data_IF_164547001361
#
_entry.id   IF_164547001361
#
_cell.length_a   1.000
_cell.length_b   1.000
_cell.length_c   1.000
_cell.angle_alpha   90.00
_cell.angle_beta   90.00
_cell.angle_gamma   90.00
#
_symmetry.space_group_name_H-M   'P 1'
#
loop_
_entity.id
_entity.type
_entity.pdbx_description
1 polymer ?
#
# COMPACT_ATOMS: atom_id res chain seq x y z
N UNK A 1 55.00 -46.01 -50.92
CA UNK A 1 54.45 -44.88 -51.55
C UNK A 1 54.62 -43.77 -50.16
N UNK A 2 55.31 -42.94 -50.31
CA UNK A 2 55.36 -41.67 -49.11
C UNK A 2 54.08 -41.07 -49.09
N UNK A 3 53.26 -40.21 -48.52
CA UNK A 3 54.07 -39.22 -47.41
C UNK A 3 53.59 -38.70 -45.89
N UNK A 4 54.44 -38.56 -45.22
CA UNK A 4 53.74 -36.82 -44.42
C UNK A 4 52.67 -37.01 -43.80
N UNK A 5 52.92 -36.11 -42.44
CA UNK A 5 53.72 -35.22 -41.37
C UNK A 5 53.44 -35.88 -40.16
N UNK A 6 55.01 -36.23 -39.19
CA UNK A 6 55.94 -34.83 -39.37
C UNK A 6 55.15 -33.14 -38.94
N UNK A 7 56.20 -32.38 -38.03
CA UNK A 7 56.72 -32.41 -37.09
C UNK A 7 56.46 -31.10 -35.85
N UNK A 8 56.94 -31.58 -34.63
CA UNK A 8 57.71 -31.10 -33.87
C UNK A 8 58.40 -29.40 -34.20
N UNK A 9 58.03 -28.72 -32.64
CA UNK A 9 59.29 -27.63 -32.04
C UNK A 9 58.29 -26.38 -32.80
N UNK A 10 58.55 -25.17 -31.93
CA UNK A 10 59.11 -24.28 -31.33
C UNK A 10 58.65 -23.77 -30.24
N UNK A 11 59.64 -24.11 -29.34
CA UNK A 11 59.97 -22.91 -28.06
C UNK A 11 60.25 -21.03 -28.34
N UNK A 12 59.69 -20.59 -28.44
CA UNK A 12 59.77 -18.96 -28.43
C UNK A 12 59.54 -18.20 -27.47
N UNK A 13 60.33 -17.92 -25.84
CA UNK A 13 60.44 -16.50 -25.39
C UNK A 13 60.60 -15.27 -26.43
N UNK A 14 59.43 -14.52 -26.20
CA UNK A 14 60.07 -12.88 -26.15
C UNK A 14 58.86 -12.41 -25.06
N UNK A 15 59.96 -11.48 -24.36
CA UNK A 15 59.02 -10.50 -23.80
C UNK A 15 58.74 -9.56 -24.58
N UNK A 16 57.72 -9.14 -23.78
CA UNK A 16 57.22 -7.66 -24.31
C UNK A 16 56.55 -7.17 -23.66
N UNK A 17 57.19 -6.01 -22.38
CA UNK A 17 56.56 -5.01 -21.63
C UNK A 17 55.59 -4.25 -22.12
N UNK A 18 54.50 -4.39 -21.95
CA UNK A 18 52.99 -3.46 -21.88
C UNK A 18 52.80 -3.13 -20.27
N UNK A 19 53.14 -1.67 -19.68
CA UNK A 19 52.15 -1.36 -19.10
C UNK A 19 50.80 -1.16 -19.28
N UNK A 20 50.33 -2.08 -18.96
CA UNK A 20 48.55 -2.32 -19.14
C UNK A 20 48.01 -1.51 -17.87
N UNK A 21 47.66 -0.64 -17.48
CA UNK A 21 47.11 -0.09 -16.35
C UNK A 21 45.67 -1.21 -15.80
N UNK A 22 45.57 -2.31 -14.87
CA UNK A 22 44.44 -3.21 -14.50
C UNK A 22 43.96 -1.99 -14.16
N UNK A 23 42.97 -1.02 -14.56
CA UNK A 23 41.76 -0.30 -13.93
C UNK A 23 41.12 -0.94 -12.80
N UNK A 24 41.32 -0.64 -11.73
CA UNK A 24 40.77 -1.13 -10.91
C UNK A 24 39.45 -1.81 -11.13
N UNK A 25 39.12 -3.19 -11.25
CA UNK A 25 37.49 -3.49 -11.28
C UNK A 25 36.64 -2.34 -10.22
N UNK A 26 36.61 -0.87 -10.92
CA UNK A 26 35.26 -0.84 -10.04
C UNK A 26 34.38 -2.00 -9.73
N UNK A 27 34.05 -2.46 -8.10
CA UNK A 27 32.66 -2.60 -8.01
C UNK A 27 31.87 -1.98 -8.06
N UNK A 28 30.97 -1.59 -9.21
CA UNK A 28 29.81 -0.58 -9.49
C UNK A 28 29.56 -1.22 -7.63
N UNK A 29 29.27 -0.01 -6.62
CA UNK A 29 29.02 0.06 -5.38
C UNK A 29 27.63 -0.46 -5.60
N UNK A 30 26.98 -1.57 -5.16
CA UNK A 30 25.81 -1.99 -5.01
C UNK A 30 24.75 -0.99 -4.98
N UNK A 31 24.27 -0.08 -6.32
CA UNK A 31 23.61 1.28 -6.03
C UNK A 31 22.47 0.75 -4.99
N UNK A 32 22.29 1.63 -3.95
CA UNK A 32 22.03 1.19 -2.72
C UNK A 32 20.36 1.57 -3.64
N UNK A 33 19.41 0.80 -4.33
CA UNK A 33 18.47 1.16 -5.03
C UNK A 33 17.21 0.66 -3.87
N UNK A 34 16.02 0.82 -4.24
CA UNK A 34 14.97 0.98 -3.80
C UNK A 34 14.22 -0.73 -3.83
N UNK A 35 14.05 -1.30 -2.67
CA UNK A 35 13.23 -2.77 -3.49
C UNK A 35 11.83 -2.85 -2.61
N UNK A 36 11.09 -4.08 -3.53
CA UNK A 36 9.91 -4.26 -3.52
C UNK A 36 9.69 -4.06 -1.40
N UNK A 37 10.30 -4.94 -0.72
CA UNK A 37 10.52 -4.62 0.54
C UNK A 37 10.79 -3.62 1.16
N UNK A 38 11.33 -2.70 0.44
CA UNK A 38 11.37 -1.09 1.61
C UNK A 38 10.06 -0.15 1.05
N UNK A 39 9.58 -0.95 0.03
CA UNK A 39 7.80 -0.26 -0.19
C UNK A 39 6.52 -0.78 0.66
N UNK A 40 6.36 -2.38 0.83
CA UNK A 40 5.48 -3.10 1.37
C UNK A 40 6.60 -3.67 2.38
N UNK A 41 6.06 -3.22 3.68
CA UNK A 41 6.21 -3.93 5.25
C UNK A 41 5.47 -4.92 5.15
N UNK A 42 6.21 -6.03 5.62
CA UNK A 42 4.77 -6.90 6.48
C UNK A 42 5.37 -7.43 7.77
N UNK A 43 4.49 -7.16 8.72
CA UNK A 43 4.81 -7.22 10.24
C UNK A 43 4.71 -9.36 10.65
N UNK A 44 5.02 -9.59 11.19
CA UNK A 44 4.71 -11.23 11.83
C UNK A 44 3.77 -10.62 12.54
N UNK A 45 2.43 -11.62 13.10
CA UNK A 45 1.37 -11.59 14.05
C UNK A 45 2.13 -11.97 15.27
N UNK A 46 3.20 -12.76 15.23
CA UNK A 46 3.91 -13.95 16.59
C UNK A 46 5.06 -12.98 16.99
N UNK A 47 4.90 -12.75 18.35
CA UNK A 47 5.90 -12.32 19.20
C UNK A 47 6.33 -11.57 19.51
N UNK A 48 7.50 -10.42 20.55
CA UNK A 48 7.23 -9.52 21.10
C UNK A 48 7.44 -8.34 19.86
N UNK A 49 6.99 -8.45 19.06
CA UNK A 49 7.24 -7.54 17.65
C UNK A 49 5.84 -6.63 17.82
N UNK A 50 5.24 -5.64 18.68
CA UNK A 50 4.46 -4.78 18.60
C UNK A 50 4.05 -3.46 18.89
N UNK A 51 4.25 -2.60 17.09
CA UNK A 51 3.73 -1.52 17.36
C UNK A 51 2.28 -1.41 17.40
N UNK A 52 2.32 -1.10 18.74
CA UNK A 52 0.51 -1.64 18.94
C UNK A 52 0.04 -0.08 18.72
N UNK A 53 -1.46 -0.12 18.71
CA UNK A 53 -1.87 1.13 18.76
C UNK A 53 -1.82 1.84 19.76
N UNK A 54 -0.90 3.39 19.98
CA UNK A 54 -1.02 3.80 21.09
C UNK A 54 -1.53 5.85 20.29
N UNK A 55 -1.25 6.09 21.39
CA UNK A 55 -1.96 7.73 21.30
C UNK A 55 -1.09 8.82 19.97
N UNK A 56 0.02 8.09 19.96
CA UNK A 56 0.91 8.47 19.04
C UNK A 56 0.22 8.45 17.46
N UNK A 57 -0.05 7.24 17.49
CA UNK A 57 -0.32 6.51 15.32
C UNK A 57 -1.43 6.40 15.50
N UNK A 58 -2.57 6.22 16.37
CA UNK A 58 -3.77 6.33 16.52
C UNK A 58 -4.79 6.70 17.79
N UNK A 59 -4.93 7.48 17.91
CA UNK A 59 -5.38 8.29 19.46
C UNK A 59 -6.81 7.17 19.36
N UNK A 60 -7.12 7.22 20.62
CA UNK A 60 -8.45 6.25 21.40
C UNK A 60 -9.53 7.49 20.48
N UNK A 61 -9.35 8.36 20.44
CA UNK A 61 -10.87 8.88 19.68
C UNK A 61 -11.52 8.48 18.24
N UNK A 62 -10.20 8.35 17.44
CA UNK A 62 -10.31 7.40 16.56
C UNK A 62 -10.90 6.17 16.68
N UNK A 63 -10.77 5.24 17.70
CA UNK A 63 -10.94 3.90 17.65
C UNK A 63 -12.28 4.43 18.40
N UNK A 64 -13.05 5.14 18.92
CA UNK A 64 -14.41 5.31 19.78
C UNK A 64 -15.13 6.29 18.42
N UNK A 65 -14.77 6.96 17.30
CA UNK A 65 -15.49 7.21 16.23
C UNK A 65 -15.86 6.00 15.06
N UNK A 66 -14.84 4.93 15.17
CA UNK A 66 -14.91 3.85 14.31
C UNK A 66 -16.23 3.09 14.97
N UNK A 67 -16.14 2.71 16.48
CA UNK A 67 -16.92 2.06 16.94
C UNK A 67 -18.62 2.24 16.94
N UNK A 68 -18.72 3.50 17.07
CA UNK A 68 -19.70 4.23 16.97
C UNK A 68 -20.61 4.03 15.92
N UNK A 69 -19.57 3.90 14.65
CA UNK A 69 -19.93 3.63 13.20
C UNK A 69 -20.35 1.93 12.95
N UNK A 70 -19.71 1.54 13.99
CA UNK A 70 -20.27 -0.03 13.46
C UNK A 70 -21.75 -0.46 13.87
N UNK A 71 -21.94 0.26 15.49
CA UNK A 71 -23.06 0.32 16.20
C UNK A 71 -24.16 0.19 15.11
N UNK A 72 -23.82 1.11 14.38
CA UNK A 72 -24.72 1.43 13.10
C UNK A 72 -25.33 0.62 12.26
N UNK A 73 -24.49 -0.42 11.95
CA UNK A 73 -24.43 -1.74 10.99
C UNK A 73 -24.39 -3.14 11.49
N UNK A 74 -24.23 -4.13 10.92
CA UNK A 74 -25.37 -5.39 11.53
C UNK A 74 -24.36 -5.96 11.83
N UNK A 75 -22.51 -5.55 12.28
CA UNK A 75 -21.85 -5.42 13.13
C UNK A 75 -22.04 -5.42 14.99
N UNK A 76 -22.40 -4.27 14.95
CA UNK A 76 -23.33 -4.03 16.29
C UNK A 76 -22.05 -4.24 17.31
N UNK A 77 -21.85 -4.45 18.44
CA UNK A 77 -21.03 -3.91 19.09
C UNK A 77 -19.50 -4.98 19.30
N UNK A 78 -20.04 -6.15 17.83
CA UNK A 78 -19.01 -7.24 18.21
C UNK A 78 -17.57 -6.83 18.29
N UNK A 79 -17.45 -5.57 17.35
CA UNK A 79 -15.68 -4.88 18.02
C UNK A 79 -15.20 -4.89 19.11
N UNK A 80 -16.27 -4.35 20.40
CA UNK A 80 -16.13 -3.92 21.48
C UNK A 80 -15.91 -5.05 22.44
N UNK A 81 -16.35 -6.21 21.67
CA UNK A 81 -16.31 -7.42 23.00
C UNK A 81 -15.36 -8.42 22.67
N UNK A 82 -15.05 -8.19 21.13
CA UNK A 82 -14.14 -9.53 20.68
C UNK A 82 -13.03 -8.79 20.81
N UNK A 83 -12.14 -7.46 20.29
CA UNK A 83 -11.10 -6.82 20.11
C UNK A 83 -10.87 -5.67 20.56
N UNK A 84 -10.21 -5.34 21.50
CA UNK A 84 -10.03 -4.63 22.57
C UNK A 84 -9.06 -3.97 21.96
N UNK A 85 -9.12 -2.61 22.22
CA UNK A 85 -7.83 -1.21 21.09
C UNK A 85 -6.46 -1.42 21.46
N UNK A 86 -6.07 -2.76 22.93
CA UNK A 86 -4.87 -3.41 23.16
C UNK A 86 -4.76 -4.40 21.82
N UNK A 87 -5.43 -5.07 21.79
CA UNK A 87 -5.36 -5.99 20.50
C UNK A 87 -4.86 -5.64 19.27
N UNK A 88 -5.08 -4.32 18.79
CA UNK A 88 -4.87 -4.06 17.35
C UNK A 88 -3.21 -3.82 17.23
N UNK A 89 -2.45 -4.30 16.37
CA UNK A 89 -1.55 -3.98 16.18
C UNK A 89 -1.30 -3.80 14.28
N UNK A 90 0.07 -2.72 14.07
CA UNK A 90 0.23 -2.53 12.54
C UNK A 90 0.59 -3.87 12.21
N UNK A 91 0.06 -4.32 10.87
CA UNK A 91 0.60 -5.95 10.41
C UNK A 91 1.32 -5.63 9.37
N UNK A 92 0.76 -4.05 8.48
CA UNK A 92 1.27 -3.88 7.17
C UNK A 92 2.23 -2.44 7.16
N UNK A 93 2.95 -2.07 6.60
CA UNK A 93 3.14 -0.98 5.86
C UNK A 93 2.95 -0.54 4.27
N UNK A 94 2.64 0.33 3.35
CA UNK A 94 3.36 0.68 2.31
C UNK A 94 3.67 2.06 2.06
N UNK A 95 4.69 2.07 1.44
CA UNK A 95 5.23 3.66 1.23
C UNK A 95 4.44 3.68 -0.80
N UNK A 96 3.89 4.93 -0.99
CA UNK A 96 3.85 5.06 -2.34
C UNK A 96 4.65 6.47 -2.84
N UNK A 97 5.81 6.52 -3.22
CA UNK A 97 6.03 7.93 -3.51
C UNK A 97 5.93 8.99 -4.39
N UNK A 98 4.25 8.32 -4.85
CA UNK A 98 3.87 9.17 -6.12
C UNK A 98 2.32 8.59 -5.95
N UNK A 99 1.64 8.86 -5.19
CA UNK A 99 0.02 8.96 -5.26
C UNK A 99 -0.46 10.24 -6.16
N UNK A 100 -0.96 9.97 -7.29
CA UNK A 100 -1.97 11.80 -7.92
C UNK A 100 -2.36 11.95 -7.06
N UNK A 101 -2.97 13.59 -7.20
CA UNK A 101 -3.15 14.45 -6.51
C UNK A 101 -4.50 14.31 -7.07
N UNK A 102 -5.18 14.16 -8.29
CA UNK A 102 -6.59 13.96 -8.54
C UNK A 102 -7.27 12.92 -8.93
N UNK A 103 -8.55 12.58 -9.14
CA UNK A 103 -8.72 11.64 -8.81
C UNK A 103 -8.38 10.51 -10.38
N UNK A 104 -8.69 10.77 -11.36
CA UNK A 104 -8.11 10.88 -12.64
C UNK A 104 -6.85 10.90 -13.22
N UNK A 105 -6.77 9.38 -13.97
CA UNK A 105 -5.03 9.26 -14.53
C UNK A 105 -5.12 10.10 -15.78
N UNK A 106 -4.26 10.83 -16.08
CA UNK A 106 -3.64 11.52 -17.14
C UNK A 106 -1.88 11.72 -16.99
N UNK A 107 -1.45 11.63 -18.00
CA UNK A 107 0.09 11.69 -18.45
C UNK A 107 0.58 12.80 -17.23
N UNK A 108 -0.18 14.05 -17.19
CA UNK A 108 0.08 15.38 -16.38
C UNK A 108 0.15 15.11 -15.21
N UNK A 109 -1.29 14.15 -14.79
CA UNK A 109 -1.61 13.89 -13.41
C UNK A 109 -0.73 12.74 -12.46
N UNK A 110 -0.30 11.88 -13.86
CA UNK A 110 0.34 10.54 -12.90
C UNK A 110 1.98 11.76 -12.49
N UNK A 111 2.33 13.09 -12.86
CA UNK A 111 3.22 13.24 -12.57
C UNK A 111 2.92 14.67 -10.93
N UNK A 112 1.72 14.70 -11.18
CA UNK A 112 1.12 16.11 -9.86
C UNK A 112 0.59 14.87 -9.05
N UNK A 113 1.60 14.49 -7.63
CA UNK A 113 1.23 13.35 -6.91
C UNK A 113 2.20 13.58 -5.94
N UNK A 114 1.42 13.24 -4.82
CA UNK A 114 2.60 13.54 -3.47
C UNK A 114 2.75 12.01 -3.14
N UNK A 115 3.77 11.98 -2.17
CA UNK A 115 4.20 10.65 -1.62
C UNK A 115 3.20 10.40 -0.35
N UNK A 116 2.27 8.98 -0.25
CA UNK A 116 1.40 8.61 1.04
C UNK A 116 2.06 7.55 1.70
N UNK A 117 1.97 7.09 2.56
CA UNK A 117 2.16 6.31 3.46
C UNK A 117 0.64 5.45 3.89
N UNK A 118 0.46 4.20 4.11
CA UNK A 118 -0.88 3.55 4.29
C UNK A 118 -0.24 2.20 5.65
N UNK A 119 -1.01 2.66 6.31
CA UNK A 119 -0.81 1.54 7.63
C UNK A 119 -1.71 0.50 7.42
N UNK A 120 -1.48 -0.47 8.15
CA UNK A 120 -2.88 -1.33 8.28
C UNK A 120 -2.95 -2.21 9.62
N UNK A 121 -4.16 -1.44 10.42
CA UNK A 121 -3.98 -2.08 11.60
C UNK A 121 -5.15 -3.22 11.38
N UNK A 122 -4.63 -4.26 12.64
CA UNK A 122 -5.73 -5.54 12.64
C UNK A 122 -5.25 -5.97 14.31
N UNK A 123 -6.68 -6.88 14.54
CA UNK A 123 -6.61 -6.85 16.05
C UNK A 123 -5.70 -8.50 15.99
N UNK A 124 -4.88 -8.65 16.91
CA UNK A 124 -4.56 -10.14 16.97
C UNK A 124 -4.68 -10.76 18.01
N UNK A 125 -5.61 -11.69 18.64
CA UNK A 125 -6.43 -12.29 19.67
C UNK A 125 -5.04 -13.30 20.41
N UNK A 126 -5.45 -13.60 21.09
CA UNK A 126 -4.44 -14.73 21.55
C UNK A 126 -5.20 -15.45 22.42
N UNK A 127 -5.14 -16.78 22.14
CA UNK A 127 -6.14 -17.80 22.46
C UNK A 127 -4.69 -19.14 23.13
N UNK A 128 -5.51 -19.25 23.79
CA UNK A 128 -4.79 -21.18 24.62
C UNK A 128 -5.32 -22.36 24.29
N UNK A 129 -5.17 -22.95 22.90
CA UNK A 129 -5.24 -23.85 22.49
C UNK A 129 -4.58 -25.15 23.01
N UNK A 130 -4.81 -26.25 23.42
CA UNK A 130 -4.10 -27.64 23.61
C UNK A 130 -2.98 -27.19 24.01
N UNK A 131 -2.54 -26.85 25.20
CA UNK A 131 -1.58 -26.18 25.95
C UNK A 131 -0.04 -25.34 25.56
N UNK A 132 -0.86 -24.79 24.14
CA UNK A 132 -0.02 -23.48 23.58
C UNK A 132 -0.68 -22.43 23.44
N UNK A 133 0.11 -21.35 23.43
CA UNK A 133 -0.93 -19.93 22.87
C UNK A 133 -0.80 -19.60 21.23
N UNK A 134 -1.92 -19.93 20.84
CA UNK A 134 -2.21 -19.53 19.39
C UNK A 134 -2.41 -17.94 19.09
N UNK A 135 -1.81 -17.08 17.99
CA UNK A 135 -2.33 -16.00 18.09
C UNK A 135 -3.07 -15.81 16.15
N UNK A 136 -4.51 -15.52 16.56
CA UNK A 136 -4.85 -15.76 15.46
C UNK A 136 -5.02 -13.95 15.20
N UNK A 137 -5.36 -13.40 14.08
CA UNK A 137 -5.52 -11.92 13.42
C UNK A 137 -6.58 -12.26 13.06
N UNK A 138 -7.51 -11.40 13.42
CA UNK A 138 -9.00 -10.99 13.80
C UNK A 138 -9.35 -10.69 11.95
N UNK A 139 -10.74 -10.63 10.99
CA UNK A 139 -10.94 -10.57 9.85
C UNK A 139 -10.94 -8.52 9.54
N UNK A 140 -11.13 -7.94 10.91
CA UNK A 140 -10.96 -6.52 11.21
C UNK A 140 -10.07 -6.19 10.57
N UNK A 141 -9.69 -4.93 9.92
CA UNK A 141 -8.86 -4.13 9.99
C UNK A 141 -9.09 -2.73 9.42
N UNK A 142 -8.24 -1.73 9.73
CA UNK A 142 -8.38 -0.31 9.42
C UNK A 142 -7.19 -0.09 8.91
N UNK A 143 -7.54 0.24 7.39
CA UNK A 143 -6.63 1.01 6.56
C UNK A 143 -6.56 2.89 6.54
N UNK A 144 -5.42 3.18 7.59
CA UNK A 144 -5.12 4.69 7.58
C UNK A 144 -3.92 5.09 6.36
N UNK A 145 -4.61 5.78 5.80
CA UNK A 145 -3.81 6.83 4.91
C UNK A 145 -2.95 8.36 5.70
N UNK A 146 -1.86 8.10 5.43
CA UNK A 146 -0.99 10.14 5.71
C UNK A 146 -0.41 10.43 4.02
N UNK A 147 -0.54 11.12 4.27
CA UNK A 147 0.12 12.02 3.58
C UNK A 147 1.73 12.82 4.02
N UNK A 148 2.46 13.02 3.26
CA UNK A 148 3.83 13.75 4.00
C UNK A 148 3.69 15.05 3.92
N UNK A 149 4.23 15.93 5.07
CA UNK A 149 4.25 16.93 5.23
C UNK A 149 6.32 17.51 4.68
N UNK A 150 5.50 18.75 3.65
CA UNK A 150 6.99 18.60 2.95
C UNK A 150 7.78 19.17 3.70
N UNK A 151 7.76 19.59 4.80
CA UNK A 151 8.76 20.22 5.80
C UNK A 151 9.30 18.93 6.34
N UNK A 152 9.11 17.62 6.06
CA UNK A 152 9.59 16.61 6.08
C UNK A 152 10.86 16.07 5.38
N UNK A 153 11.38 16.91 4.21
CA UNK A 153 12.04 17.06 3.45
C UNK A 153 12.39 18.31 2.83
N UNK A 154 11.85 19.23 2.97
CA UNK A 154 12.28 20.32 2.37
C UNK A 154 11.97 21.46 3.30
N UNK A 155 13.15 22.89 3.10
CA UNK A 155 13.47 23.83 3.60
C UNK A 155 12.28 24.23 3.85
N UNK A 156 11.79 25.62 4.31
CA UNK A 156 10.41 26.33 5.37
C UNK A 156 10.02 26.97 3.75
N UNK A 157 10.89 28.00 3.27
CA UNK A 157 10.60 28.30 2.01
C UNK A 157 10.00 27.40 0.97
N UNK A 158 10.92 26.09 0.24
CA UNK A 158 10.80 25.03 0.06
C UNK A 158 8.97 24.76 0.09
N UNK A 159 8.96 24.53 1.30
CA UNK A 159 7.67 23.37 1.77
C UNK A 159 6.51 24.29 1.87
N UNK A 160 6.52 26.25 1.78
CA UNK A 160 5.40 26.59 1.70
C UNK A 160 5.11 26.71 0.53
N UNK A 161 6.11 26.77 -0.70
CA UNK A 161 6.10 26.75 -2.00
C UNK A 161 5.49 25.82 -2.65
N UNK A 162 5.69 24.54 -2.22
CA UNK A 162 5.17 22.94 -2.16
C UNK A 162 3.69 23.45 -2.74
N UNK A 163 3.25 23.50 -0.79
CA UNK A 163 2.06 23.50 -0.39
C UNK A 163 1.08 24.64 -1.66
N UNK A 164 1.69 25.97 -1.85
CA UNK A 164 0.50 26.66 -2.62
C UNK A 164 0.38 26.37 -3.94
N UNK A 165 1.82 25.40 -4.64
CA UNK A 165 1.48 24.69 -5.91
C UNK A 165 0.63 23.21 -5.70
N UNK A 166 0.83 22.46 -4.96
CA UNK A 166 -0.50 21.29 -4.77
C UNK A 166 -1.52 22.09 -4.36
N UNK A 167 -2.04 22.89 -3.99
CA UNK A 167 -3.43 23.37 -3.54
C UNK A 167 -3.75 23.90 -4.87
N UNK A 168 -2.94 24.49 -6.01
CA UNK A 168 -3.75 24.96 -7.42
C UNK A 168 -3.29 23.52 -8.68
N UNK A 169 -2.91 22.40 -7.89
CA UNK A 169 -2.16 21.44 -8.76
C UNK A 169 -3.63 21.35 -10.54
N UNK A 170 -4.25 21.50 -10.19
CA UNK A 170 -5.37 21.48 -11.10
C UNK A 170 -4.71 22.84 -12.64
N UNK A 171 -4.45 23.60 -11.58
CA UNK A 171 -4.48 24.59 -12.91
C UNK A 171 -2.92 25.31 -12.54
N UNK A 172 -1.88 24.41 -12.61
CA UNK A 172 -0.61 25.02 -12.33
C UNK A 172 -0.12 25.09 -14.10
N UNK A 173 0.74 26.07 -14.80
CA UNK A 173 1.33 26.72 -15.47
C UNK A 173 2.73 25.64 -15.88
N UNK A 174 3.06 25.22 -16.70
CA UNK A 174 4.45 24.58 -17.70
C UNK A 174 5.46 24.89 -16.33
N UNK A 175 5.91 26.10 -16.04
CA UNK A 175 7.02 25.99 -15.40
C UNK A 175 6.39 25.82 -13.77
N UNK A 176 6.01 26.44 -13.18
CA UNK A 176 4.88 25.99 -12.23
C UNK A 176 5.06 24.04 -11.95
N UNK A 177 4.68 23.36 -12.87
CA UNK A 177 4.69 22.26 -12.72
C UNK A 177 5.97 21.60 -12.61
N UNK A 178 6.83 21.48 -13.32
CA UNK A 178 8.61 21.59 -13.66
C UNK A 178 8.78 21.93 -12.18
N UNK A 179 8.42 23.16 -11.24
CA UNK A 179 9.17 23.59 -10.09
C UNK A 179 8.27 22.42 -8.98
N UNK A 180 7.10 22.43 -9.13
CA UNK A 180 6.48 21.01 -8.09
C UNK A 180 7.30 20.12 -7.76
N UNK A 181 7.64 19.38 -9.61
CA UNK A 181 8.00 17.74 -9.95
C UNK A 181 9.55 18.00 -8.93
N UNK A 182 10.02 19.02 -9.51
CA UNK A 182 11.86 19.34 -8.87
C UNK A 182 11.43 19.37 -7.11
N UNK A 183 10.71 19.95 -6.41
CA UNK A 183 9.81 19.86 -5.17
C UNK A 183 9.81 18.96 -4.30
N UNK A 184 9.13 18.23 -5.10
CA UNK A 184 8.23 16.37 -5.01
C UNK A 184 9.19 15.52 -5.04
N UNK A 185 9.95 15.55 -5.77
CA UNK A 185 11.59 14.37 -5.60
C UNK A 185 12.13 14.89 -4.83
N UNK A 186 12.81 16.55 -4.29
CA UNK A 186 13.35 16.11 -3.05
C UNK A 186 12.81 15.94 -2.02
N UNK A 187 11.80 15.91 -1.76
CA UNK A 187 10.47 15.20 -0.93
C UNK A 187 11.05 14.02 -1.08
N UNK A 188 10.70 13.42 -1.99
CA UNK A 188 10.67 11.95 -1.66
C UNK A 188 11.81 11.07 -1.92
N UNK A 189 12.77 11.72 -2.16
CA UNK A 189 14.42 11.58 -2.20
C UNK A 189 14.67 11.62 -0.71
N UNK A 190 14.26 11.92 0.23
CA UNK A 190 14.88 12.32 1.37
C UNK A 190 13.57 10.99 2.26
N UNK A 191 12.54 11.01 1.86
CA UNK A 191 11.61 9.72 2.49
C UNK A 191 12.14 8.46 2.04
N UNK A 192 12.68 8.36 1.00
CA UNK A 192 13.07 6.68 0.20
C UNK A 192 14.95 6.76 0.73
N UNK A 193 15.33 7.94 1.22
CA UNK A 193 16.17 7.67 2.41
C UNK A 193 15.76 7.00 3.34
N UNK A 194 15.24 7.40 4.20
CA UNK A 194 15.04 7.10 5.48
C UNK A 194 14.05 5.47 5.47
N UNK A 195 13.16 5.34 4.29
CA UNK A 195 12.89 3.75 3.90
C UNK A 195 14.21 3.01 4.54
N UNK A 196 15.11 3.07 3.07
CA UNK A 196 15.99 1.94 3.23
C UNK A 196 17.29 2.41 4.42
N UNK A 197 16.81 3.12 5.35
CA UNK A 197 17.57 3.34 6.57
C UNK A 197 16.73 2.12 7.57
N UNK A 198 15.73 1.58 7.35
CA UNK A 198 14.60 0.74 8.02
C UNK A 198 16.14 -0.62 8.04
N UNK A 199 16.19 -0.86 6.63
CA UNK A 199 17.32 -1.90 6.79
C UNK A 199 18.18 -2.67 7.43
N UNK A 200 18.50 -1.46 8.17
CA UNK A 200 19.86 -1.22 9.07
C UNK A 200 21.28 -2.44 8.34
N UNK A 201 21.62 -3.29 8.70
CA UNK A 201 22.92 -3.70 8.00
C UNK A 201 22.92 -4.60 7.18
N UNK A 202 21.50 -5.41 6.86
CA UNK A 202 21.50 -6.21 5.61
C UNK A 202 21.53 -6.07 4.46
N UNK A 203 21.85 -7.06 3.88
CA UNK A 203 22.19 -6.84 2.26
C UNK A 203 21.17 -6.34 1.56
N UNK A 204 21.10 -5.31 0.51
CA UNK A 204 20.08 -4.86 -0.38
C UNK A 204 19.10 -5.92 -0.92
N UNK A 205 20.31 -7.41 -1.56
CA UNK A 205 19.43 -8.46 -1.88
C UNK A 205 18.49 -9.17 -1.26
N UNK A 206 18.27 -9.19 0.12
CA UNK A 206 17.53 -9.46 0.68
C UNK A 206 15.55 -9.02 1.06
N UNK A 207 15.96 -7.69 -0.01
CA UNK A 207 14.81 -6.87 -0.41
C UNK A 207 14.39 -7.20 -1.42
N UNK A 208 14.33 -7.61 -2.34
CA UNK A 208 13.77 -7.83 -3.72
C UNK A 208 12.84 -8.02 -4.06
N UNK A 209 11.97 -8.92 -3.44
CA UNK A 209 11.03 -9.85 -3.17
C UNK A 209 9.86 -8.95 -2.79
N UNK A 210 8.83 -9.37 -2.73
CA UNK A 210 7.52 -9.06 -1.70
C UNK A 210 7.20 -10.45 -0.56
N UNK A 211 7.42 -9.85 0.71
CA UNK A 211 6.85 -11.14 1.50
C UNK A 211 7.93 -10.72 2.97
N UNK A 212 7.87 -11.00 4.01
CA UNK A 212 8.38 -11.24 5.16
C UNK A 212 10.09 -10.58 5.14
N UNK A 213 10.45 -9.50 6.22
CA UNK A 213 11.59 -8.84 6.17
C UNK A 213 12.73 -9.68 6.69
N UNK A 214 13.91 -9.30 5.93
CA UNK A 214 14.78 -9.98 7.05
C UNK A 214 15.12 -10.45 8.13
N UNK A 215 14.89 -9.47 8.96
CA UNK A 215 14.85 -8.88 10.32
C UNK A 215 14.10 -10.10 11.26
N UNK A 216 13.27 -10.40 10.64
CA UNK A 216 12.17 -11.38 11.37
C UNK A 216 12.87 -12.93 11.06
N UNK A 217 13.42 -13.10 10.21
CA UNK A 217 14.14 -14.12 10.32
C UNK A 217 16.18 -14.68 9.61
N UNK A 218 16.51 -13.95 9.70
CA UNK A 218 17.83 -13.58 10.12
C UNK A 218 18.61 -12.46 10.95
N UNK A 219 20.08 -12.65 11.08
CA UNK A 219 20.85 -12.07 11.80
C UNK A 219 20.97 -10.58 12.79
N UNK A 220 19.83 -9.72 12.36
CA UNK A 220 19.75 -8.80 12.82
C UNK A 220 18.61 -8.59 14.18
N UNK A 221 19.14 -8.27 15.18
CA UNK A 221 17.81 -8.04 16.27
C UNK A 221 16.51 -7.32 15.43
N UNK A 222 15.57 -8.34 15.95
CA UNK A 222 13.78 -7.85 15.46
C UNK A 222 13.59 -6.34 16.06
N UNK A 223 14.34 -6.43 17.19
CA UNK A 223 14.05 -5.25 18.48
C UNK A 223 14.66 -3.83 18.11
N UNK A 224 15.65 -3.90 17.08
CA UNK A 224 16.47 -2.51 16.70
C UNK A 224 15.83 -2.69 15.38
N UNK A 225 15.30 -3.25 14.09
CA UNK A 225 14.26 -2.90 13.07
C UNK A 225 13.11 -2.35 13.86
N UNK A 226 12.72 -2.93 14.99
CA UNK A 226 10.92 -2.32 15.31
C UNK A 226 11.42 -0.57 15.88
N UNK A 227 12.25 -0.61 16.88
CA UNK A 227 12.94 1.03 17.45
C UNK A 227 13.33 1.57 16.24
N UNK A 228 13.51 1.54 15.10
CA UNK A 228 13.84 2.22 13.74
C UNK A 228 12.09 2.55 13.22
N UNK A 229 11.48 1.95 12.67
CA UNK A 229 10.29 1.62 12.63
C UNK A 229 9.54 2.38 13.33
N UNK A 230 9.41 2.43 14.91
CA UNK A 230 8.57 3.37 15.05
C UNK A 230 9.08 4.70 14.99
N UNK A 231 10.65 4.97 15.02
CA UNK A 231 10.96 6.35 14.67
C UNK A 231 10.66 6.89 13.74
N UNK A 232 10.76 5.88 12.56
CA UNK A 232 9.96 6.42 11.09
C UNK A 232 8.46 6.75 11.32
N UNK A 233 7.44 6.07 11.88
CA UNK A 233 6.06 6.24 12.54
C UNK A 233 5.97 7.27 13.18
N UNK A 234 6.43 7.81 13.80
CA UNK A 234 6.27 8.77 14.72
C UNK A 234 6.65 10.12 14.17
N UNK A 235 7.18 9.87 12.87
CA UNK A 235 7.91 11.24 12.18
C UNK A 235 6.89 10.96 11.20
N UNK A 236 6.37 10.03 10.56
CA UNK A 236 5.61 10.39 9.43
C UNK A 236 4.23 9.48 9.17
N UNK A 237 3.66 9.26 10.38
CA UNK A 237 2.01 8.67 10.24
C UNK A 237 1.64 9.40 11.75
N UNK A 238 1.78 10.84 11.71
CA UNK A 238 1.60 11.59 12.53
C UNK A 238 -0.18 11.74 12.56
N UNK A 239 -1.10 11.48 13.74
CA UNK A 239 -2.77 11.65 13.43
C UNK A 239 -2.67 13.06 12.55
N UNK A 240 -2.07 14.11 12.48
CA UNK A 240 -2.52 15.05 11.54
C UNK A 240 -2.61 15.33 10.27
N UNK A 241 -1.80 13.97 9.86
CA UNK A 241 -1.39 14.23 8.72
C UNK A 241 -2.44 12.98 7.56
N UNK A 242 -2.99 12.26 8.79
CA UNK A 242 -4.09 11.35 8.53
C UNK A 242 -4.79 12.53 7.41
N UNK A 243 -5.20 11.25 6.03
CA UNK A 243 -6.45 12.00 5.32
C UNK A 243 -7.27 10.98 4.77
N UNK A 244 -7.00 10.00 5.48
CA UNK A 244 -8.73 9.02 4.93
C UNK A 244 -8.39 7.72 5.81
N UNK A 245 -9.15 7.29 6.75
CA UNK A 245 -9.54 6.15 7.23
C UNK A 245 -10.49 5.32 6.86
N UNK A 246 -9.88 4.04 6.19
CA UNK A 246 -11.23 3.14 6.44
C UNK A 246 -10.79 1.71 7.21
N UNK A 247 -12.38 1.84 7.68
CA UNK A 247 -12.39 0.43 8.46
C UNK A 247 -13.36 -0.35 7.77
N UNK A 248 -13.21 -1.93 8.37
CA UNK A 248 -13.16 -3.04 7.30
C UNK A 248 -13.73 -4.10 8.44
N UNK A 249 -14.87 -5.16 7.91
CA UNK A 249 -15.25 -6.62 9.04
C UNK A 249 -15.87 -7.30 8.20
N UNK A 250 -15.13 -7.91 8.42
CA UNK A 250 -15.92 -9.92 7.42
C UNK A 250 -16.07 -10.65 8.52
N UNK A 251 -16.77 -11.89 7.70
CA UNK A 251 -17.50 -12.86 8.32
C UNK A 251 -16.80 -13.52 9.14
N UNK A 252 -15.06 -13.64 8.63
CA UNK A 252 -14.16 -14.94 9.29
C UNK A 252 -13.65 -14.41 10.55
N UNK A 253 -13.77 -14.71 11.86
CA UNK A 253 -13.61 -14.14 13.12
C UNK A 253 -14.90 -13.91 14.21
N UNK A 254 -16.33 -13.85 13.20
CA UNK A 254 -17.73 -13.32 14.10
C UNK A 254 -17.80 -14.64 14.93
N UNK A 255 -18.87 -13.88 15.89
CA UNK A 255 -19.74 -14.62 16.69
C UNK A 255 -21.61 -13.72 16.58
N UNK A 256 -21.83 -15.14 16.41
CA UNK A 256 -22.02 -15.88 15.61
C UNK A 256 -21.81 -16.22 13.81
N UNK A 257 -20.64 -16.50 13.82
CA UNK A 257 -20.09 -17.02 12.38
C UNK A 257 -20.89 -17.47 11.09
N UNK A 258 -22.14 -16.55 11.06
CA UNK A 258 -23.17 -16.81 10.24
C UNK A 258 -23.60 -15.42 9.16
N UNK A 259 -22.57 -14.70 9.55
CA UNK A 259 -22.87 -13.32 8.98
C UNK A 259 -21.80 -13.18 7.71
N UNK A 260 -22.15 -13.89 6.39
CA UNK A 260 -21.49 -13.95 5.29
C UNK A 260 -21.58 -12.18 4.46
N UNK A 261 -21.50 -11.20 5.34
CA UNK A 261 -21.51 -9.75 5.02
C UNK A 261 -20.31 -9.29 5.54
N UNK A 262 -19.51 -8.52 4.42
CA UNK A 262 -18.44 -7.52 4.22
C UNK A 262 -19.29 -5.90 4.85
N UNK A 263 -18.73 -5.49 5.79
CA UNK A 263 -18.94 -4.08 6.02
C UNK A 263 -17.73 -3.06 5.63
N UNK A 264 -18.11 -1.92 5.55
CA UNK A 264 -17.05 -1.00 5.02
C UNK A 264 -17.46 0.50 5.12
N UNK A 265 -16.74 1.44 6.05
CA UNK A 265 -16.76 3.15 6.53
C UNK A 265 -15.37 3.60 6.57
N UNK A 266 -15.95 4.65 5.67
CA UNK A 266 -14.68 5.29 5.63
C UNK A 266 -14.98 6.44 6.42
N UNK A 267 -13.42 7.26 6.76
CA UNK A 267 -13.62 8.54 7.83
C UNK A 267 -12.93 9.05 7.30
N UNK A 268 -13.00 11.09 7.39
CA UNK A 268 -12.24 12.01 7.05
C UNK A 268 -11.60 12.54 8.55
N UNK A 269 -10.45 13.21 8.90
CA UNK A 269 -10.42 14.08 10.26
C UNK A 269 -10.96 15.55 9.89
N UNK A 270 -11.26 16.05 10.78
CA UNK A 270 -11.97 17.13 10.74
C UNK A 270 -11.12 17.76 11.96
N UNK A 271 -10.03 17.70 12.75
CA UNK A 271 -9.82 18.67 13.53
C UNK A 271 -8.28 18.28 13.64
N UNK A 272 -7.06 18.67 12.52
CA UNK A 272 -5.98 18.50 12.65
C UNK A 272 -5.55 17.12 13.30
N UNK A 273 -6.30 15.83 12.57
CA UNK A 273 -6.14 14.73 13.22
C UNK A 273 -6.57 13.85 13.91
N UNK A 274 -7.14 14.86 15.27
CA UNK A 274 -7.66 14.49 16.42
C UNK A 274 -8.83 13.40 16.56
N UNK A 275 -9.77 13.58 15.46
CA UNK A 275 -11.01 13.53 15.31
C UNK A 275 -11.54 13.21 13.76
N UNK A 276 -12.26 11.71 13.87
CA UNK A 276 -13.06 11.33 12.73
C UNK A 276 -14.43 11.68 12.49
N UNK A 277 -14.82 11.86 11.36
CA UNK A 277 -15.55 12.31 10.63
C UNK A 277 -16.42 11.02 9.89
N UNK A 278 -17.23 10.19 9.53
CA UNK A 278 -17.60 9.87 8.77
C UNK A 278 -17.85 10.19 7.28
N UNK A 279 -17.52 9.79 6.25
CA UNK A 279 -17.47 9.71 5.03
C UNK A 279 -18.38 9.26 4.08
N UNK A 280 -18.80 9.76 2.90
CA UNK A 280 -19.47 8.94 1.93
C UNK A 280 -18.92 7.89 1.07
N UNK A 281 -19.08 6.62 0.96
CA UNK A 281 -17.96 5.53 0.08
C UNK A 281 -18.62 5.66 -1.60
N UNK A 282 -17.72 5.95 -2.17
CA UNK A 282 -18.27 6.25 -3.45
C UNK A 282 -17.43 5.82 -4.47
N UNK A 283 -17.69 5.32 -5.82
CA UNK A 283 -16.77 5.10 -7.41
C UNK A 283 -17.21 6.09 -8.06
N UNK A 284 -15.90 6.84 -8.41
CA UNK A 284 -15.51 7.85 -9.06
C UNK A 284 -15.11 7.47 -10.92
N UNK A 285 -15.59 8.04 -11.89
CA UNK A 285 -14.98 8.04 -12.94
C UNK A 285 -13.39 8.42 -12.97
N UNK A 286 -12.62 7.07 -13.63
CA UNK A 286 -11.69 7.12 -13.88
C UNK A 286 -11.07 8.68 -15.34
N UNK A 287 -12.27 8.86 -15.67
CA UNK A 287 -12.03 10.41 -17.10
C UNK A 287 -12.08 11.42 -16.33
N UNK A 288 -13.26 12.06 -15.49
CA UNK A 288 -13.37 13.15 -14.87
C UNK A 288 -13.51 13.51 -13.49
N UNK A 289 -13.36 12.24 -12.59
CA UNK A 289 -13.10 12.49 -11.34
C UNK A 289 -14.85 12.47 -10.83
N UNK A 290 -15.67 12.53 -11.75
CA UNK A 290 -17.24 12.46 -11.01
C UNK A 290 -17.83 11.14 -10.35
N UNK A 291 -18.96 11.71 -9.55
CA UNK A 291 -19.15 10.16 -8.63
C UNK A 291 -19.98 9.51 -9.24
N UNK A 292 -19.97 8.32 -9.96
CA UNK A 292 -20.63 7.52 -11.07
C UNK A 292 -21.73 6.29 -9.85
N UNK A 293 -21.16 6.36 -8.74
CA UNK A 293 -22.01 5.51 -7.88
C UNK A 293 -21.73 6.13 -6.02
N UNK A 294 -22.78 6.02 -5.36
CA UNK A 294 -22.36 6.20 -3.48
C UNK A 294 -22.94 5.34 -2.68
N UNK A 295 -22.34 4.71 -1.83
CA UNK A 295 -23.53 3.97 -0.62
C UNK A 295 -23.33 4.50 0.21
N UNK A 296 -23.44 5.97 0.25
CA UNK A 296 -23.64 6.46 1.73
C UNK A 296 -22.39 6.40 2.53
N UNK A 297 -22.84 6.45 4.24
CA UNK A 297 -22.21 6.30 5.00
C UNK A 297 -21.38 4.81 5.31
N UNK A 298 -22.00 3.68 4.52
CA UNK A 298 -21.31 2.63 4.63
C UNK A 298 -21.31 1.96 3.55
N UNK A 299 -20.76 0.74 2.81
CA UNK A 299 -21.43 0.05 2.08
C UNK A 299 -21.26 -1.72 2.58
N UNK A 300 -21.93 -2.18 2.41
CA UNK A 300 -22.24 -4.09 2.52
C UNK A 300 -22.22 -4.72 1.56
N UNK A 301 -21.46 -6.21 1.46
CA UNK A 301 -21.64 -7.13 0.80
C UNK A 301 -20.96 -8.43 1.03
N UNK A 302 -21.40 -9.20 -0.53
CA UNK A 302 -20.40 -10.16 0.37
C UNK A 302 -19.62 -10.66 -0.60
N UNK A 303 -18.76 -12.15 -0.97
CA UNK A 303 -18.45 -12.93 -1.54
C UNK A 303 -18.96 -13.23 -3.40
N UNK A 304 -20.53 -13.12 -2.83
CA UNK A 304 -21.18 -13.17 -4.32
C UNK A 304 -22.00 -11.95 -4.57
N UNK A 305 -22.38 -11.20 -3.58
CA UNK A 305 -22.73 -9.85 -4.21
C UNK A 305 -22.32 -8.31 -3.87
N UNK A 306 -22.47 -7.47 -4.69
CA UNK A 306 -21.88 -6.11 -4.31
C UNK A 306 -22.77 -5.09 -3.36
N UNK A 307 -22.43 -3.78 -3.24
CA UNK A 307 -24.26 -3.52 -2.18
C UNK A 307 -25.22 -3.07 -2.44
N UNK A 308 -26.64 -3.29 -2.22
CA UNK A 308 -27.77 -3.18 -2.53
C UNK A 308 -27.63 -1.68 -3.52
N UNK A 309 -27.37 -0.67 -2.69
CA UNK A 309 -27.44 0.43 -3.59
C UNK A 309 -26.76 0.57 -4.75
N UNK A 310 -26.33 -0.07 -5.16
CA UNK A 310 -24.49 -0.50 -6.71
C UNK A 310 -25.93 -1.26 -7.31
N UNK A 311 -26.38 -2.08 -6.70
CA UNK A 311 -27.35 -3.36 -7.39
C UNK A 311 -28.23 -2.43 -7.68
N UNK A 312 -29.10 -1.86 -6.80
CA UNK A 312 -30.38 -0.98 -7.50
C UNK A 312 -29.71 0.06 -8.65
N UNK A 313 -28.62 0.79 -8.59
CA UNK A 313 -28.28 1.50 -9.71
C UNK A 313 -27.79 0.98 -10.60
N UNK A 314 -26.91 -0.21 -10.19
CA UNK A 314 -27.33 -0.97 -12.49
C UNK A 314 -28.79 -1.30 -12.81
N UNK A 315 -29.08 -1.68 -12.20
CA UNK A 315 -30.75 -2.10 -12.55
C UNK A 315 -31.41 -0.64 -13.29
N UNK A 316 -31.19 0.85 -12.63
CA UNK A 316 -31.93 1.58 -13.01
C UNK A 316 -31.29 2.27 -14.07
N UNK A 317 -29.55 2.10 -14.77
CA UNK A 317 -28.62 2.55 -15.64
C UNK A 317 -29.17 1.75 -16.62
N UNK A 318 -29.31 0.66 -16.33
CA UNK A 318 -29.73 -0.63 -17.59
C UNK A 318 -30.84 0.01 -18.23
N UNK A 319 -32.02 0.42 -17.28
CA UNK A 319 -33.18 0.61 -18.08
C UNK A 319 -32.85 2.07 -18.72
N UNK A 320 -32.39 3.14 -18.19
CA UNK A 320 -32.55 4.33 -18.77
C UNK A 320 -31.51 4.52 -20.03
N UNK A 321 -30.54 3.53 -20.06
CA UNK A 321 -29.91 3.82 -21.53
C UNK A 321 -28.62 5.10 -21.25
N UNK A 322 -28.17 4.88 -20.38
CA UNK A 322 -26.59 6.08 -20.25
C UNK A 322 -25.56 5.02 -20.24
N UNK A 323 -25.18 4.89 -21.69
CA UNK A 323 -24.77 3.68 -22.06
C UNK A 323 -23.18 4.62 -21.92
N UNK A 324 -22.56 5.55 -21.32
CA UNK A 324 -21.24 5.94 -20.99
C UNK A 324 -21.09 5.81 -19.27
N UNK A 325 -21.96 6.12 -18.61
CA UNK A 325 -21.98 5.72 -17.14
C UNK A 325 -21.87 4.74 -16.92
N UNK A 326 -22.92 3.78 -17.47
CA UNK A 326 -22.99 2.33 -17.09
C UNK A 326 -21.72 1.34 -17.44
N UNK A 327 -21.21 2.21 -18.77
CA UNK A 327 -20.14 1.07 -19.52
C UNK A 327 -18.65 1.36 -18.32
N UNK A 328 -18.64 2.30 -17.50
CA UNK A 328 -17.80 2.69 -16.81
C UNK A 328 -17.83 2.15 -15.66
N UNK A 329 -19.08 2.74 -15.03
CA UNK A 329 -19.39 1.62 -13.56
C UNK A 329 -18.81 0.12 -14.09
N UNK A 330 -19.80 -0.18 -14.97
CA UNK A 330 -19.63 -2.12 -15.12
C UNK A 330 -18.06 -2.41 -15.54
N UNK A 331 -17.35 -1.31 -15.90
CA UNK A 331 -15.98 -1.79 -15.66
C UNK A 331 -15.07 -1.19 -14.59
N UNK A 332 -15.93 -0.84 -13.73
CA UNK A 332 -15.28 -0.47 -12.41
C UNK A 332 -15.40 -1.52 -11.06
N UNK A 333 -16.34 -2.64 -11.44
CA UNK A 333 -17.07 -3.41 -10.34
C UNK A 333 -17.25 -5.13 -11.16
N UNK A 334 -17.17 -5.68 -10.10
CA UNK A 334 -16.96 -7.59 -10.46
C UNK A 334 -18.45 -7.66 -9.55
N UNK A 335 -19.79 -7.11 -10.71
CA UNK A 335 -21.05 -7.90 -10.21
C UNK A 335 -20.93 -9.30 -9.78
N UNK A 336 -20.48 -10.42 -10.41
CA UNK A 336 -20.45 -11.56 -10.02
C UNK A 336 -19.54 -12.08 -9.85
N UNK A 337 -19.16 -13.35 -9.16
CA UNK A 337 -18.24 -14.10 -9.05
C UNK A 337 -17.43 -14.93 -10.52
N UNK A 338 -18.41 -15.22 -10.90
CA UNK A 338 -17.78 -15.39 -12.81
C UNK A 338 -16.96 -14.10 -13.24
N UNK A 339 -17.64 -13.28 -13.45
CA UNK A 339 -16.90 -11.63 -13.89
C UNK A 339 -15.51 -11.78 -13.23
N UNK A 340 -15.15 -11.93 -12.31
CA UNK A 340 -13.38 -11.77 -11.56
C UNK A 340 -12.91 -12.36 -12.50
N UNK A 341 -12.93 -13.13 -13.53
CA UNK A 341 -11.96 -14.16 -13.96
C UNK A 341 -11.72 -12.78 -15.08
N UNK A 342 -12.64 -12.29 -15.44
CA UNK A 342 -12.70 -11.23 -16.53
C UNK A 342 -11.99 -10.10 -16.26
N UNK A 343 -12.35 -9.35 -15.18
CA UNK A 343 -12.44 -8.44 -14.48
C UNK A 343 -11.24 -7.87 -13.49
N UNK A 344 -10.95 -8.99 -13.19
CA UNK A 344 -10.15 -8.86 -12.21
C UNK A 344 -8.15 -8.45 -12.42
N UNK A 345 -8.26 -8.66 -13.27
CA UNK A 345 -6.39 -7.96 -14.17
C UNK A 345 -6.75 -6.51 -14.52
N UNK A 346 -7.78 -6.17 -14.67
CA UNK A 346 -7.86 -4.56 -14.60
C UNK A 346 -7.92 -3.85 -13.69
N UNK A 347 -8.67 -4.60 -12.36
CA UNK A 347 -8.99 -3.79 -11.53
C UNK A 347 -7.60 -3.93 -10.39
N UNK A 348 -6.87 -5.10 -10.28
CA UNK A 348 -5.62 -5.35 -10.04
C UNK A 348 -4.60 -4.27 -10.50
N UNK A 349 -4.65 -3.80 -11.55
CA UNK A 349 -3.76 -2.81 -12.46
C UNK A 349 -4.21 -1.41 -12.00
N UNK A 350 -2.83 -0.53 -11.58
CA UNK A 350 -3.76 0.59 -10.92
C UNK A 350 -3.29 1.45 -12.34
N UNK A 351 -2.70 0.96 -13.37
CA UNK A 351 -2.63 1.93 -14.67
C UNK A 351 -3.83 1.75 -15.02
N UNK A 352 -4.61 0.97 -14.67
CA UNK A 352 -5.73 0.55 -15.64
C UNK A 352 -7.20 1.47 -14.71
N UNK A 353 -7.44 0.88 -13.08
CA UNK A 353 -8.22 0.91 -12.68
C UNK A 353 -8.03 2.15 -11.32
N UNK A 354 -7.98 3.07 -10.73
CA UNK A 354 -7.52 3.26 -9.52
C UNK A 354 -8.22 2.75 -8.48
N UNK A 355 -7.97 2.89 -6.98
CA UNK A 355 -9.07 2.46 -5.94
C UNK A 355 -10.26 3.23 -6.02
N UNK A 356 -10.17 4.95 -6.22
CA UNK A 356 -11.06 5.24 -5.78
C UNK A 356 -12.26 5.43 -7.56
N UNK A 357 -11.83 4.41 -8.25
CA UNK A 357 -12.60 4.06 -9.65
C UNK A 357 -13.24 2.64 -9.77
N UNK A 358 -13.28 1.85 -8.28
CA UNK A 358 -14.12 0.57 -7.89
C UNK A 358 -14.19 -0.02 -6.60
N UNK A 359 -15.51 -0.32 -6.65
CA UNK A 359 -16.10 -0.70 -5.45
C UNK A 359 -14.95 -1.06 -4.56
N UNK A 360 -14.85 -0.96 -3.20
CA UNK A 360 -13.78 -2.03 -1.84
C UNK A 360 -14.77 -3.90 -2.12
N UNK A 361 -15.87 -3.63 -2.05
CA UNK A 361 -16.45 -5.02 -2.29
C UNK A 361 -15.60 -5.65 -3.53
N UNK A 362 -15.63 -4.94 -4.42
CA UNK A 362 -14.72 -5.71 -5.77
C UNK A 362 -13.36 -5.70 -5.68
N UNK A 363 -12.62 -4.79 -5.09
CA UNK A 363 -11.08 -4.58 -4.54
C UNK A 363 -10.73 -6.26 -3.84
N UNK A 364 -11.94 -6.18 -2.77
CA UNK A 364 -11.93 -7.59 -1.95
C UNK A 364 -11.89 -9.07 -2.96
N UNK A 365 -13.23 -9.21 -4.02
CA UNK A 365 -12.90 -10.21 -4.58
C UNK A 365 -12.14 -10.32 -5.63
N UNK A 366 -10.77 -9.55 -5.43
CA UNK A 366 -9.64 -9.96 -6.27
C UNK A 366 -9.22 -11.17 -5.61
N UNK A 367 -8.49 -11.59 -3.89
CA UNK A 367 -8.28 -12.39 -3.70
C UNK A 367 -8.48 -13.54 -3.65
N UNK A 368 -8.33 -14.92 -3.54
CA UNK A 368 -9.22 -16.25 -3.22
C UNK A 368 -9.93 -15.96 -2.27
N UNK A 369 -10.79 -17.29 -2.12
CA UNK A 369 -12.19 -16.97 -1.20
C UNK A 369 -11.65 -17.24 0.30
N UNK A 370 -10.40 -17.70 0.09
CA UNK A 370 -10.04 -17.84 1.51
C UNK A 370 -9.19 -16.90 1.46
N UNK A 371 -8.48 -16.09 1.13
CA UNK A 371 -7.96 -14.67 1.02
C UNK A 371 -8.10 -14.03 2.34
N UNK A 372 -7.81 -14.18 3.45
CA UNK A 372 -7.28 -13.51 4.60
C UNK A 372 -6.93 -11.77 4.23
N UNK A 373 -7.83 -11.02 4.41
CA UNK A 373 -7.94 -9.49 3.57
C UNK A 373 -6.63 -8.78 3.84
N UNK A 374 -6.01 -9.20 4.69
CA UNK A 374 -4.52 -9.05 5.00
C UNK A 374 -3.63 -8.64 4.08
N UNK A 375 -3.62 -7.47 3.55
CA UNK A 375 -2.46 -6.51 2.62
C UNK A 375 -1.29 -7.45 3.81
N UNK A 376 -0.57 -8.22 3.64
CA UNK A 376 0.02 -8.88 4.78
C UNK A 376 -0.04 -8.82 6.27
N UNK A 377 -0.40 -10.48 6.09
CA UNK A 377 -0.59 -11.36 7.50
C UNK A 377 0.05 -12.52 7.40
N UNK A 378 1.02 -12.99 8.86
CA UNK A 378 1.32 -14.27 9.27
C UNK A 378 0.62 -14.76 9.58
N UNK A 379 -0.46 -16.35 9.32
CA UNK A 379 -1.35 -16.68 10.65
C UNK A 379 -0.02 -17.94 10.69
N UNK A 380 -0.48 -18.59 11.99
CA UNK A 380 0.14 -20.18 12.40
C UNK A 380 -0.28 -20.29 11.12
N UNK A 381 0.05 -21.55 10.78
CA UNK A 381 -0.19 -22.30 9.84
C UNK A 381 -0.60 -21.85 8.03
N UNK A 382 -0.17 -20.17 8.02
CA UNK A 382 -0.36 -20.36 6.57
C UNK A 382 0.86 -19.50 5.86
N UNK A 383 1.14 -19.59 4.96
CA UNK A 383 2.13 -18.95 3.47
C UNK A 383 1.36 -17.13 3.45
N UNK A 384 2.66 -16.00 3.99
CA UNK A 384 2.39 -15.00 3.91
C UNK A 384 1.24 -14.80 2.48
N UNK A 385 -0.16 -13.72 2.83
CA UNK A 385 -0.65 -13.89 1.46
C UNK A 385 -0.73 -12.13 0.67
N UNK A 386 -0.12 -11.88 -0.06
CA UNK A 386 -0.47 -10.51 -0.90
C UNK A 386 -1.29 -10.26 -2.10
N UNK A 387 -1.79 -9.24 -1.68
CA UNK A 387 -3.10 -9.08 -2.87
C UNK A 387 -2.26 -8.58 -4.06
N UNK A 388 -2.98 -9.47 -5.16
CA UNK A 388 -2.67 -9.12 -6.85
C UNK A 388 -2.42 -7.23 -6.58
N UNK A 389 -3.35 -6.22 -5.96
CA UNK A 389 -3.32 -5.35 -7.03
C UNK A 389 -1.87 -4.74 -6.36
N UNK A 390 -1.71 -5.09 -4.57
CA UNK A 390 -0.30 -4.43 -3.97
C UNK A 390 0.60 -4.88 -4.91
N UNK A 391 0.95 -6.40 -5.45
CA UNK A 391 2.15 -6.48 -6.10
C UNK A 391 2.24 -5.21 -7.48
N UNK A 392 0.81 -4.94 -7.97
CA UNK A 392 1.03 -4.22 -9.33
C UNK A 392 1.17 -2.57 -8.82
N UNK A 393 0.95 -2.04 -7.39
CA UNK A 393 1.16 -1.17 -7.04
C UNK A 393 2.41 -0.79 -6.67
N UNK A 394 3.14 -1.61 -6.47
CA UNK A 394 4.79 -1.56 -5.42
C UNK A 394 5.27 -1.61 -7.18
N UNK A 395 5.24 -2.70 -7.96
CA UNK A 395 5.57 -2.80 -9.17
C UNK A 395 5.92 -1.24 -10.25
N UNK A 396 4.31 -0.69 -10.03
CA UNK A 396 4.25 0.83 -10.48
C UNK A 396 5.32 1.37 -9.57
N UNK A 397 5.36 1.45 -8.81
CA UNK A 397 6.29 2.08 -7.94
C UNK A 397 7.74 2.69 -7.77
N UNK A 398 8.31 1.15 -7.95
CA UNK A 398 10.07 0.77 -8.28
C UNK A 398 9.93 1.20 -9.94
N UNK A 399 8.84 1.10 -10.51
CA UNK A 399 9.38 1.66 -12.23
C UNK A 399 9.27 3.33 -11.84
N UNK A 400 8.26 4.15 -11.33
CA UNK A 400 8.73 5.24 -11.32
C UNK A 400 9.80 6.05 -10.28
N UNK A 401 10.01 5.19 -9.17
CA UNK A 401 11.71 5.46 -8.42
C UNK A 401 12.75 5.51 -9.21
N UNK A 402 12.67 4.14 -10.21
CA UNK A 402 13.92 4.10 -11.53
C UNK A 402 13.57 5.08 -12.40
N UNK A 403 12.65 5.40 -12.74
CA UNK A 403 12.67 6.68 -13.59
C UNK A 403 13.46 8.22 -13.37
N UNK A 404 12.57 8.16 -12.12
CA UNK A 404 12.87 9.51 -11.43
C UNK A 404 14.71 9.64 -11.18
N UNK A 405 15.18 8.57 -10.62
CA UNK A 405 16.36 8.57 -10.40
C UNK A 405 17.45 8.69 -11.49
N UNK A 406 17.12 8.91 -12.91
CA UNK A 406 17.57 9.18 -13.86
C UNK A 406 17.42 10.06 -14.37
N UNK A 407 16.63 11.29 -14.20
CA UNK A 407 16.64 12.36 -14.55
C UNK A 407 17.44 13.38 -13.57
N UNK A 408 18.19 13.09 -12.28
CA UNK A 408 18.77 13.83 -11.82
C UNK A 408 19.90 13.71 -12.09
N UNK A 409 20.28 12.39 -13.36
CA UNK A 409 21.86 12.63 -13.70
C UNK A 409 21.67 13.43 -15.03
#
# INVERSE_FOLDING_TARGET
MPPSNAFVVVTSLLLHSALGLAAPSSQLASRDITRAKDLAVVLPALGHTKIAADEALFPAPWWHAIFDAFHQTSVGDALETENKLKDWRLVAMRFAPCQPLLPFVTPRNARLCQPELRLVWQPITQHFVRDRWQAHADDRAFHALYRFEPEAGLDKDQALRWQELHERAEHLQAAEELEFDKLNRQLVDVLVTKLKQLRGSNPVSLYDDLGERPEFSQQESTADFLQRLSSFLHTFAKPQNLTQLTAFSLPEGRDPPMIDEWVFIAFEPISAGSELKRQELTVKSARDGRILASYGLKARGTVRRDDESLVDLKDQLERTNKGADWAELDAAVIWTFPERKRKAARIADPHQTHVAHTSCISCHKLGPVNFDLHNLSYFENHDISISPRVKHDVGRELEWLSQSQKITK
#
